data_IF_912938944617
#
_entry.id   IF_912938944617
#
_cell.length_a   1.000
_cell.length_b   1.000
_cell.length_c   1.000
_cell.angle_alpha   90.00
_cell.angle_beta   90.00
_cell.angle_gamma   90.00
#
_symmetry.space_group_name_H-M   'P 1'
#
loop_
_entity.id
_entity.type
_entity.pdbx_description
1 polymer ?
#
# COMPACT_ATOMS: atom_id res chain seq x y z
N UNK A 1 35.09 23.76 -2.75
CA UNK A 1 35.06 22.33 -3.95
C UNK A 1 34.18 21.50 -3.50
N UNK A 2 32.52 21.66 -4.10
CA UNK A 2 31.84 20.58 -3.03
C UNK A 2 31.88 18.95 -3.55
N UNK A 3 32.51 18.39 -2.60
CA UNK A 3 30.97 17.27 -1.79
C UNK A 3 30.82 16.38 -2.96
N UNK A 4 31.48 15.15 -2.77
CA UNK A 4 31.49 13.99 -3.47
C UNK A 4 30.51 13.06 -2.13
N UNK A 5 29.38 12.41 -2.95
CA UNK A 5 28.92 11.26 -2.51
C UNK A 5 28.02 11.35 -1.67
N UNK A 6 26.95 11.96 -2.31
CA UNK A 6 25.30 11.53 -1.53
C UNK A 6 25.05 10.35 -2.05
N UNK A 7 25.77 9.09 -1.46
CA UNK A 7 24.86 7.57 -1.34
C UNK A 7 23.82 7.84 -0.83
N UNK A 8 22.46 7.62 -1.19
CA UNK A 8 21.29 7.71 -0.82
C UNK A 8 21.55 6.35 -0.05
N UNK A 9 21.68 6.95 1.20
CA UNK A 9 21.50 5.56 2.17
C UNK A 9 20.12 4.82 2.60
N UNK A 10 19.18 5.83 1.83
CA UNK A 10 17.97 4.59 1.88
C UNK A 10 17.29 3.70 0.93
N UNK A 11 18.40 3.44 0.30
CA UNK A 11 18.77 1.98 -0.46
C UNK A 11 19.05 0.93 0.26
N UNK A 12 19.90 1.16 0.70
CA UNK A 12 20.96 0.55 1.82
C UNK A 12 20.38 -0.80 2.91
N UNK A 13 18.97 -0.98 2.92
CA UNK A 13 18.70 -1.85 3.81
C UNK A 13 17.99 -2.90 3.41
N UNK A 14 18.72 -3.69 2.65
CA UNK A 14 18.17 -4.68 1.71
C UNK A 14 19.68 -5.73 1.67
N UNK A 15 20.74 -5.47 2.31
CA UNK A 15 21.80 -6.79 2.25
C UNK A 15 22.12 -6.54 3.76
N UNK A 16 22.41 -7.89 4.42
CA UNK A 16 22.37 -8.60 5.41
C UNK A 16 21.03 -8.35 6.93
N UNK A 17 20.96 -9.78 7.17
CA UNK A 17 19.77 -9.64 7.91
C UNK A 17 20.11 -9.07 9.89
N UNK A 18 20.23 -7.67 9.84
CA UNK A 18 20.23 -7.11 10.73
C UNK A 18 19.31 -5.99 10.79
N UNK A 19 17.98 -6.58 11.15
CA UNK A 19 17.10 -5.40 11.72
C UNK A 19 17.54 -4.27 12.85
N UNK A 20 18.52 -3.24 12.52
CA UNK A 20 18.57 -2.11 13.28
C UNK A 20 17.77 -1.69 14.04
N UNK A 21 18.00 -1.49 15.54
CA UNK A 21 17.50 -0.54 16.59
C UNK A 21 15.78 -0.09 16.32
N UNK A 22 14.56 -0.48 16.81
CA UNK A 22 13.40 0.57 16.89
C UNK A 22 13.69 1.87 16.86
N UNK A 23 14.57 2.35 17.16
CA UNK A 23 14.37 3.65 17.71
C UNK A 23 15.43 4.76 16.10
N UNK A 24 16.03 3.96 15.79
CA UNK A 24 16.43 4.80 14.63
C UNK A 24 15.46 4.95 13.34
N UNK A 25 14.34 4.39 13.10
CA UNK A 25 13.54 4.49 12.15
C UNK A 25 12.43 5.59 12.34
N UNK A 26 12.60 6.13 13.87
CA UNK A 26 11.63 7.48 14.05
C UNK A 26 11.62 8.73 13.11
N UNK A 27 12.35 8.85 11.80
CA UNK A 27 12.46 9.72 11.11
C UNK A 27 11.67 9.01 9.41
N UNK A 28 11.30 7.73 9.36
CA UNK A 28 10.77 7.41 8.26
C UNK A 28 8.97 7.88 8.13
N UNK A 29 8.67 8.65 7.46
CA UNK A 29 7.52 8.84 7.42
C UNK A 29 6.79 7.73 6.45
N UNK A 30 5.88 6.70 6.76
CA UNK A 30 5.62 5.50 5.89
C UNK A 30 4.10 5.82 5.78
N UNK A 31 4.00 6.17 3.95
CA UNK A 31 2.46 6.93 3.59
C UNK A 31 2.14 5.16 3.17
N UNK A 32 0.64 5.24 3.73
CA UNK A 32 0.21 3.96 3.18
C UNK A 32 -0.90 4.16 2.68
N UNK A 33 -2.00 3.38 1.63
CA UNK A 33 -2.80 3.38 1.01
C UNK A 33 -3.99 2.68 1.33
N UNK A 34 -5.45 2.43 1.33
CA UNK A 34 -5.85 1.80 1.51
C UNK A 34 -7.48 2.19 0.94
N UNK A 35 -8.13 1.10 0.48
CA UNK A 35 -9.22 1.19 -0.26
C UNK A 35 -10.56 0.74 0.47
N UNK A 36 -11.31 1.53 0.98
CA UNK A 36 -12.11 0.88 1.78
C UNK A 36 -13.88 1.69 1.80
N UNK A 37 -15.01 1.46 2.57
CA UNK A 37 -15.92 2.15 2.22
C UNK A 37 -16.17 3.23 2.60
N UNK A 38 -16.90 4.44 2.39
CA UNK A 38 -16.48 5.49 2.39
C UNK A 38 -17.61 6.13 4.20
N UNK A 39 -18.31 5.61 4.71
CA UNK A 39 -18.57 5.48 5.58
C UNK A 39 -18.54 3.37 6.32
N UNK A 40 -17.47 3.54 6.69
CA UNK A 40 -17.61 1.78 7.18
C UNK A 40 -18.17 1.93 8.23
N UNK A 41 -18.50 2.59 9.24
CA UNK A 41 -19.26 2.64 10.18
C UNK A 41 -20.63 2.68 10.52
N UNK A 42 -20.98 2.72 8.83
CA UNK A 42 -22.54 3.03 8.99
C UNK A 42 -22.98 1.40 8.61
N UNK A 43 -23.93 0.92 9.61
CA UNK A 43 -24.46 -0.27 9.75
C UNK A 43 -25.38 -0.66 8.34
N UNK A 44 -26.01 -0.13 7.37
CA UNK A 44 -26.38 -0.14 6.32
C UNK A 44 -25.58 0.02 4.86
N UNK A 45 -24.55 0.77 4.68
CA UNK A 45 -23.55 0.62 3.80
C UNK A 45 -22.70 -0.85 4.63
N UNK A 46 -22.31 -1.55 5.80
CA UNK A 46 -22.02 -2.84 5.85
C UNK A 46 -23.14 -3.91 5.36
N UNK A 47 -24.38 -3.94 5.65
CA UNK A 47 -25.50 -4.52 5.15
C UNK A 47 -25.22 -4.73 3.75
N UNK A 48 -25.55 -3.41 2.91
CA UNK A 48 -25.50 -2.92 1.31
C UNK A 48 -23.94 -4.16 0.89
N UNK A 49 -23.01 -3.85 1.05
CA UNK A 49 -21.59 -3.72 0.58
C UNK A 49 -21.73 -5.90 1.04
N UNK A 50 -22.23 -6.53 2.32
CA UNK A 50 -21.94 -7.51 2.19
C UNK A 50 -23.08 -8.50 1.18
N UNK A 51 -24.03 -7.83 1.11
CA UNK A 51 -25.17 -8.12 0.39
C UNK A 51 -25.00 -8.36 -1.01
N UNK A 52 -24.15 -8.46 -1.23
CA UNK A 52 -22.80 -8.20 -2.92
C UNK A 52 -23.45 -7.02 -3.62
N UNK A 53 -23.88 -6.11 -3.16
CA UNK A 53 -24.01 -4.61 -3.49
C UNK A 53 -23.01 -3.76 -3.76
N UNK A 54 -23.27 -2.65 -4.63
CA UNK A 54 -22.12 -1.85 -4.69
C UNK A 54 -22.46 -0.71 -3.69
N UNK A 55 -21.24 -0.22 -3.11
CA UNK A 55 -21.77 0.72 -1.97
C UNK A 55 -20.16 2.11 -2.10
N UNK A 56 -20.95 3.03 -2.40
CA UNK A 56 -19.17 4.31 -2.45
C UNK A 56 -18.25 3.77 -1.18
N UNK A 57 -17.10 3.68 -2.04
CA UNK A 57 -15.43 3.13 -1.66
C UNK A 57 -15.40 5.11 -1.89
N UNK A 58 -13.58 4.72 -0.76
CA UNK A 58 -12.57 6.32 -0.66
C UNK A 58 -11.30 5.41 -0.56
N UNK A 59 -10.11 5.72 -1.65
CA UNK A 59 -9.23 5.40 -1.24
C UNK A 59 -8.15 6.17 -0.12
N UNK A 60 -7.75 5.84 0.52
CA UNK A 60 -7.03 7.07 1.85
C UNK A 60 -5.68 6.81 1.64
N UNK A 61 -5.04 8.02 2.01
CA UNK A 61 -4.00 7.85 2.02
C UNK A 61 -3.10 8.45 3.75
N UNK A 62 -2.33 7.72 4.02
CA UNK A 62 -2.35 7.84 5.84
C UNK A 62 -0.62 7.64 6.40
N UNK A 63 0.03 8.71 7.22
CA UNK A 63 1.17 8.69 7.30
C UNK A 63 1.19 7.77 8.55
N UNK A 64 2.15 6.68 8.76
CA UNK A 64 2.07 5.92 9.72
C UNK A 64 3.87 6.18 10.27
N UNK A 65 3.93 6.20 11.93
CA UNK A 65 4.93 6.49 11.83
C UNK A 65 5.97 5.39 11.91
N UNK A 66 5.50 3.76 12.00
CA UNK A 66 6.24 2.89 12.22
C UNK A 66 5.60 1.53 11.78
N UNK A 67 6.16 0.71 10.87
CA UNK A 67 5.39 -0.39 10.08
C UNK A 67 4.66 -0.93 11.39
N UNK A 68 3.49 -2.45 10.60
CA UNK A 68 3.08 -2.65 11.86
C UNK A 68 4.31 -4.44 12.27
N UNK A 69 4.57 -4.49 13.22
CA UNK A 69 5.40 -5.48 13.20
C UNK A 69 4.81 -7.27 12.75
N UNK A 70 3.80 -7.61 12.73
CA UNK A 70 3.51 -8.35 11.80
C UNK A 70 2.51 -8.59 10.77
N UNK A 71 2.44 -9.42 10.13
CA UNK A 71 1.29 -9.88 9.14
C UNK A 71 2.01 -8.96 7.94
N UNK A 72 3.52 -8.43 7.76
CA UNK A 72 3.98 -7.18 6.20
C UNK A 72 4.88 -8.16 5.51
N UNK A 73 4.13 -8.41 4.28
CA UNK A 73 4.88 -8.99 3.13
C UNK A 73 5.41 -7.69 2.76
N UNK A 74 7.23 -7.72 2.03
CA UNK A 74 8.14 -7.55 1.26
C UNK A 74 7.95 -7.65 -0.01
N UNK A 75 6.87 -6.66 -1.19
CA UNK A 75 6.72 -7.33 -2.12
C UNK A 75 7.60 -6.46 -3.78
N UNK A 76 8.16 -5.61 -3.17
CA UNK A 76 9.73 -5.07 -4.30
C UNK A 76 9.83 -3.35 -3.93
N UNK A 77 11.00 -3.04 -4.64
CA UNK A 77 11.06 -1.68 -4.26
C UNK A 77 10.40 -0.80 -5.58
N UNK A 78 10.66 0.36 -4.69
CA UNK A 78 10.03 1.36 -5.69
C UNK A 78 10.78 2.34 -7.10
N UNK A 79 10.59 2.47 -7.80
CA UNK A 79 11.33 3.28 -9.02
C UNK A 79 11.45 4.42 -8.50
N UNK A 80 12.50 5.76 -8.91
CA UNK A 80 12.26 7.14 -8.37
C UNK A 80 11.18 7.73 -8.45
N UNK A 81 10.00 7.58 -9.67
CA UNK A 81 9.17 8.13 -9.70
C UNK A 81 7.75 7.29 -9.05
N UNK A 82 8.13 6.25 -8.03
CA UNK A 82 7.14 5.39 -7.43
C UNK A 82 5.54 5.83 -6.88
N UNK A 83 5.89 7.07 -5.74
CA UNK A 83 5.23 7.73 -5.10
C UNK A 83 4.60 9.10 -6.15
N UNK A 84 4.51 9.23 -7.24
CA UNK A 84 4.08 9.96 -7.97
C UNK A 84 3.33 8.52 -9.30
N UNK A 85 3.67 8.01 -9.39
CA UNK A 85 2.99 6.77 -10.49
C UNK A 85 1.44 6.37 -8.91
N UNK A 86 2.30 6.04 -7.85
CA UNK A 86 0.84 5.59 -7.06
C UNK A 86 -0.11 6.79 -6.25
N UNK A 87 0.38 7.71 -6.61
CA UNK A 87 -1.04 9.59 -6.39
C UNK A 87 -1.75 9.34 -7.73
N UNK A 88 -1.20 9.21 -8.95
CA UNK A 88 -1.68 9.07 -10.18
C UNK A 88 -3.25 7.61 -10.48
N UNK A 89 -2.23 6.56 -9.85
CA UNK A 89 -3.05 5.49 -9.92
C UNK A 89 -4.68 5.47 -9.04
N UNK A 90 -4.16 6.17 -7.35
CA UNK A 90 -4.99 6.45 -6.78
C UNK A 90 -6.50 7.47 -7.17
N UNK A 91 -5.81 8.22 -7.41
CA UNK A 91 -6.88 9.20 -8.52
C UNK A 91 -7.56 8.96 -9.50
N UNK A 92 -6.97 7.68 -10.45
CA UNK A 92 -7.98 7.27 -11.37
C UNK A 92 -8.82 5.50 -10.83
N UNK A 93 -8.22 5.52 -9.13
CA UNK A 93 -9.34 4.19 -9.03
C UNK A 93 -10.28 4.32 -9.13
N UNK A 94 -11.53 3.97 -9.29
CA UNK A 94 -13.15 3.69 -9.52
C UNK A 94 -13.13 3.08 -8.16
N UNK A 95 -14.06 4.09 -7.78
CA UNK A 95 -14.62 4.48 -6.39
C UNK A 95 -15.58 3.51 -5.81
N UNK A 96 -16.73 2.69 -6.64
CA UNK A 96 -17.60 1.93 -6.59
C UNK A 96 -16.96 0.36 -6.09
N UNK A 97 -17.35 0.59 -4.76
CA UNK A 97 -16.99 -0.80 -3.97
C UNK A 97 -17.70 -2.22 -4.18
N UNK A 98 -17.09 -2.90 -4.68
CA UNK A 98 -17.70 -4.07 -4.52
C UNK A 98 -17.38 -5.62 -3.96
N UNK A 99 -17.43 -5.88 -2.77
CA UNK A 99 -16.82 -7.19 -2.00
C UNK A 99 -17.03 -8.50 -3.20
N UNK A 100 -15.38 -8.75 -3.58
CA UNK A 100 -15.10 -9.74 -4.28
C UNK A 100 -15.23 -9.75 -5.95
N UNK A 101 -15.59 -8.19 -6.07
CA UNK A 101 -15.10 -7.84 -7.81
C UNK A 101 -14.09 -6.30 -7.93
N UNK A 102 -14.56 -5.55 -6.69
CA UNK A 102 -13.79 -4.24 -6.68
C UNK A 102 -13.39 -3.68 -5.40
N UNK A 103 -12.50 -4.49 -4.75
CA UNK A 103 -12.76 -4.28 -2.94
C UNK A 103 -10.93 -4.07 -2.73
N UNK A 104 -10.72 -3.96 -1.64
CA UNK A 104 -9.26 -3.71 -1.09
C UNK A 104 -7.94 -4.31 -1.80
N UNK A 105 -8.22 -5.90 -1.91
CA UNK A 105 -7.51 -6.93 -2.25
C UNK A 105 -7.33 -6.89 -3.37
N UNK A 106 -8.43 -6.49 -4.45
CA UNK A 106 -7.86 -5.70 -6.19
C UNK A 106 -7.21 -4.51 -6.05
N UNK A 107 -7.64 -3.32 -5.40
CA UNK A 107 -7.25 -2.60 -5.41
C UNK A 107 -5.58 -2.65 -5.02
N UNK A 108 -5.41 -3.60 -3.94
CA UNK A 108 -4.08 -4.05 -3.24
C UNK A 108 -3.03 -3.96 -4.91
N UNK A 109 -3.33 -5.26 -5.08
CA UNK A 109 -2.63 -5.80 -6.21
C UNK A 109 -2.60 -5.36 -7.52
N UNK A 110 -3.44 -4.28 -7.66
CA UNK A 110 -3.63 -2.97 -8.96
C UNK A 110 -2.63 -2.17 -8.75
N UNK A 111 -2.44 -1.67 -7.44
CA UNK A 111 -0.96 -1.16 -6.95
C UNK A 111 -0.02 -1.57 -6.82
N UNK A 112 0.00 -2.74 -7.04
CA UNK A 112 1.82 -3.71 -6.51
C UNK A 112 2.21 -3.64 -8.08
N UNK A 113 1.15 -4.33 -8.55
CA UNK A 113 1.24 -4.16 -10.48
C UNK A 113 1.45 -2.84 -11.18
N UNK A 114 0.88 -1.83 -10.58
CA UNK A 114 1.34 -0.28 -11.19
C UNK A 114 3.04 -0.11 -10.64
N UNK A 115 3.25 -0.46 -9.65
CA UNK A 115 4.50 0.10 -9.06
C UNK A 115 5.60 -1.13 -9.24
N UNK A 116 5.51 -2.55 -9.40
CA UNK A 116 6.52 -3.46 -9.32
C UNK A 116 6.13 -4.27 -10.68
N UNK A 117 5.39 -3.82 -11.39
CA UNK A 117 5.08 -5.02 -12.64
C UNK A 117 4.68 -6.04 -12.44
N UNK A 118 4.43 -6.76 -10.65
CA UNK A 118 3.56 -7.61 -10.44
C UNK A 118 2.70 -8.39 -10.17
N UNK A 119 2.26 -9.36 -10.80
CA UNK A 119 0.95 -9.45 -11.00
C UNK A 119 0.18 -10.74 -9.98
N UNK A 120 -0.93 -10.64 -9.49
CA UNK A 120 -1.65 -12.13 -8.60
C UNK A 120 -0.51 -11.79 -7.19
N UNK A 121 0.10 -10.52 -6.61
CA UNK A 121 1.03 -11.03 -5.38
C UNK A 121 0.32 -11.43 -4.53
N UNK A 122 -0.89 -10.76 -4.35
CA UNK A 122 -1.67 -11.66 -2.79
C UNK A 122 -2.00 -13.02 -3.16
N UNK A 123 -2.39 -13.73 -4.32
CA UNK A 123 -2.63 -15.09 -4.23
C UNK A 123 -1.33 -15.69 -3.73
N UNK A 124 0.09 -15.01 -4.57
CA UNK A 124 1.18 -15.87 -4.28
C UNK A 124 1.75 -15.75 -2.88
N UNK A 125 1.57 -14.28 -2.39
CA UNK A 125 1.71 -14.38 -0.83
C UNK A 125 1.08 -15.60 0.28
N UNK A 126 -0.36 -15.40 -0.66
CA UNK A 126 -1.37 -16.77 0.34
C UNK A 126 -1.68 -17.91 0.16
N UNK A 127 0.12 -18.24 -0.98
CA UNK A 127 -0.10 -19.53 -1.34
C UNK A 127 -1.05 -20.40 -2.23
N UNK A 128 -1.82 -19.56 -2.86
CA UNK A 128 -3.09 -19.85 -3.08
C UNK A 128 -2.66 -19.67 -4.92
#
# INVERSE_FOLDING_TARGET
>A
MAHADDVDLSAAVWASGELSRPSDLDYLMIIVYDFQPQNPEDVWVAIAALSSQSVPGIVLERNLKRLPSKSCWFVGLLRPEGLEVAKEFNRRWPTDLKIGHHDCRHYTDGLVECLTGQRNMLARLRGI
#
